data_IF_416983843465
#
_entry.id   IF_416983843465
#
_cell.length_a   1.000
_cell.length_b   1.000
_cell.length_c   1.000
_cell.angle_alpha   90.00
_cell.angle_beta   90.00
_cell.angle_gamma   90.00
#
_symmetry.space_group_name_H-M   'P 1'
#
loop_
_entity.id
_entity.type
_entity.pdbx_description
1 polymer ?
#
# COMPACT_ATOMS: atom_id res chain seq x y z
N UNK A 1 -4.86 -3.18 -29.68
CA UNK A 1 -5.09 -3.44 -28.07
C UNK A 1 -5.74 -2.45 -27.30
N UNK A 2 -6.85 -2.94 -26.79
CA UNK A 2 -6.74 -1.76 -25.74
C UNK A 2 -5.75 -1.73 -24.23
N UNK A 3 -5.64 -0.45 -23.78
CA UNK A 3 -4.11 0.05 -23.01
C UNK A 3 -4.58 -1.22 -21.61
N UNK A 4 -3.79 -1.62 -21.07
CA UNK A 4 -3.70 -2.59 -20.02
C UNK A 4 -3.75 -1.15 -18.67
N UNK A 5 -4.20 -1.82 -18.07
CA UNK A 5 -4.47 -0.68 -16.79
C UNK A 5 -3.62 -1.45 -15.66
N UNK A 6 -2.54 -0.76 -14.65
CA UNK A 6 -1.95 -1.34 -13.52
C UNK A 6 -2.88 -1.57 -12.66
N UNK A 7 -3.79 -2.23 -12.73
CA UNK A 7 -4.79 -2.41 -11.45
C UNK A 7 -5.40 -3.73 -11.04
N UNK A 8 -5.39 -4.34 -10.25
CA UNK A 8 -5.68 -6.19 -10.02
C UNK A 8 -6.24 -5.76 -8.77
N UNK A 9 -6.98 -7.32 -8.96
CA UNK A 9 -7.86 -7.64 -7.55
C UNK A 9 -7.08 -8.96 -7.05
N UNK A 10 -7.43 -8.94 -5.76
CA UNK A 10 -6.75 -10.33 -5.71
C UNK A 10 -8.31 -10.95 -4.71
N UNK A 11 -7.69 -12.73 -5.60
CA UNK A 11 -9.03 -13.61 -5.38
C UNK A 11 -8.38 -14.52 -4.99
N UNK A 12 -9.28 -15.52 -4.48
CA UNK A 12 -8.81 -17.23 -4.06
C UNK A 12 -9.24 -17.94 -4.98
N UNK A 13 -8.56 -18.76 -5.62
CA UNK A 13 -8.99 -19.87 -6.00
C UNK A 13 -9.17 -21.56 -5.42
N UNK A 14 -9.68 -22.54 -5.80
CA UNK A 14 -10.06 -23.89 -5.59
C UNK A 14 -8.90 -24.40 -4.77
N UNK A 15 -8.27 -25.08 -3.85
CA UNK A 15 -7.23 -25.74 -3.76
C UNK A 15 -6.66 -26.95 -4.92
N UNK A 16 -7.80 -27.29 -5.24
CA UNK A 16 -7.14 -28.33 -7.07
C UNK A 16 -6.73 -27.45 -8.12
N UNK A 17 -7.20 -25.91 -7.79
CA UNK A 17 -6.58 -25.09 -9.36
C UNK A 17 -5.24 -24.39 -8.77
N UNK A 18 -4.76 -24.62 -7.69
CA UNK A 18 -3.62 -24.12 -7.16
C UNK A 18 -2.32 -23.76 -7.84
N UNK A 19 -2.01 -23.01 -8.26
CA UNK A 19 -1.01 -22.99 -9.14
C UNK A 19 0.74 -22.35 -8.46
N UNK A 20 1.96 -22.28 -9.41
CA UNK A 20 2.86 -21.97 -8.37
C UNK A 20 3.26 -19.95 -8.45
N UNK A 21 3.63 -19.66 -7.16
CA UNK A 21 3.50 -17.83 -7.29
C UNK A 21 4.76 -17.73 -7.99
N UNK A 22 4.47 -16.69 -9.03
CA UNK A 22 5.58 -16.20 -9.76
C UNK A 22 6.97 -15.55 -9.19
N UNK A 23 6.77 -15.46 -7.77
CA UNK A 23 7.88 -15.06 -7.42
C UNK A 23 9.03 -15.98 -6.59
N UNK A 24 8.25 -17.26 -5.80
CA UNK A 24 9.23 -17.93 -5.25
C UNK A 24 8.69 -19.34 -6.04
N UNK A 25 7.83 -19.68 -6.69
CA UNK A 25 7.22 -20.73 -7.13
C UNK A 25 6.53 -21.82 -6.34
N UNK A 26 6.44 -21.36 -5.04
CA UNK A 26 5.85 -22.32 -4.42
C UNK A 26 3.66 -22.21 -4.63
N UNK A 27 3.83 -23.12 -3.93
CA UNK A 27 1.94 -23.33 -4.32
C UNK A 27 1.06 -22.09 -3.89
N UNK A 28 0.31 -21.65 -4.67
CA UNK A 28 -0.59 -20.89 -3.85
C UNK A 28 -2.09 -20.35 -4.71
N UNK A 29 -3.35 -20.25 -3.70
CA UNK A 29 -4.61 -20.06 -4.53
C UNK A 29 -4.60 -18.80 -4.35
N UNK A 30 -3.84 -17.89 -4.39
CA UNK A 30 -4.11 -16.26 -4.76
C UNK A 30 -3.56 -15.90 -5.86
N UNK A 31 -4.60 -15.57 -6.68
CA UNK A 31 -4.41 -15.17 -7.90
C UNK A 31 -4.92 -13.23 -7.64
N UNK A 32 -3.91 -12.37 -8.45
CA UNK A 32 -4.23 -11.03 -8.88
C UNK A 32 -4.81 -11.20 -10.06
N UNK A 33 -6.17 -10.56 -10.41
CA UNK A 33 -6.49 -10.62 -11.69
C UNK A 33 -6.60 -9.16 -11.94
N UNK A 34 -6.23 -8.93 -13.10
CA UNK A 34 -6.70 -7.41 -13.96
C UNK A 34 -7.29 -7.02 -14.26
N UNK A 35 -7.75 -5.95 -13.90
CA UNK A 35 -8.77 -4.68 -14.16
C UNK A 35 -9.76 -4.72 -15.40
N UNK A 36 -8.99 -4.30 -16.45
CA UNK A 36 -8.41 -4.02 -17.81
C UNK A 36 -8.65 -5.12 -18.42
N UNK A 37 -8.76 -6.51 -18.24
CA UNK A 37 -8.58 -7.49 -20.05
C UNK A 37 -7.86 -8.86 -19.37
N UNK A 38 -7.83 -10.13 -20.12
CA UNK A 38 -6.96 -10.94 -19.02
C UNK A 38 -5.97 -11.25 -18.92
N UNK A 39 -5.62 -10.86 -17.94
CA UNK A 39 -4.43 -11.01 -17.50
C UNK A 39 -4.55 -11.19 -15.81
N UNK A 40 -3.69 -12.46 -15.29
CA UNK A 40 -4.06 -13.09 -14.09
C UNK A 40 -2.27 -13.81 -13.54
N UNK A 41 -1.89 -13.88 -12.28
CA UNK A 41 -0.94 -13.79 -11.99
C UNK A 41 -1.20 -14.28 -10.48
N UNK A 42 -0.74 -15.89 -10.52
CA UNK A 42 -0.58 -16.45 -8.90
C UNK A 42 0.89 -15.39 -7.81
N UNK A 43 0.23 -15.26 -7.10
CA UNK A 43 0.96 -14.82 -6.32
C UNK A 43 0.99 -15.62 -4.59
N UNK A 44 1.49 -15.81 -3.76
CA UNK A 44 1.07 -15.78 -2.00
C UNK A 44 0.93 -14.85 -1.62
N UNK A 45 0.33 -14.86 -0.12
CA UNK A 45 0.06 -13.60 0.61
C UNK A 45 1.22 -12.93 0.78
N UNK A 46 2.30 -13.80 1.63
CA UNK A 46 3.92 -13.42 1.71
C UNK A 46 4.36 -12.14 1.06
N UNK A 47 4.09 -12.62 -0.38
CA UNK A 47 4.85 -11.83 -1.59
C UNK A 47 3.98 -10.68 -1.31
N UNK A 48 2.43 -10.80 -1.53
CA UNK A 48 1.79 -9.51 -1.35
C UNK A 48 1.76 -8.72 -0.10
N UNK A 49 1.91 -9.17 0.90
CA UNK A 49 2.25 -8.06 2.05
C UNK A 49 3.54 -7.64 2.17
N UNK A 50 5.13 -8.59 2.06
CA UNK A 50 5.97 -8.09 2.87
C UNK A 50 7.18 -7.72 1.48
N UNK A 51 6.82 -7.84 0.33
CA UNK A 51 7.74 -7.16 -0.94
C UNK A 51 6.77 -6.00 -1.71
N UNK A 52 7.22 -4.83 -1.14
CA UNK A 52 6.79 -3.82 -1.86
C UNK A 52 7.38 -3.28 -3.42
N UNK A 53 8.07 -4.42 -3.56
CA UNK A 53 8.60 -3.94 -5.25
C UNK A 53 8.22 -5.02 -5.96
N UNK A 54 6.87 -6.05 -5.43
CA UNK A 54 6.13 -6.80 -6.30
C UNK A 54 5.07 -6.10 -6.56
N UNK A 55 4.16 -5.37 -5.31
CA UNK A 55 2.52 -4.64 -6.02
C UNK A 55 2.66 -4.13 -4.49
N UNK A 56 1.96 -2.91 -4.43
CA UNK A 56 1.67 -1.91 -3.62
C UNK A 56 0.12 -1.86 -3.75
N UNK A 57 -0.73 -2.44 -1.75
CA UNK A 57 -1.95 -1.79 -2.13
C UNK A 57 -2.60 -0.69 -2.50
N UNK A 58 -3.54 -0.37 -3.35
CA UNK A 58 -4.56 0.51 -3.67
C UNK A 58 -5.80 0.79 -2.54
N UNK A 59 -5.26 1.52 -1.37
CA UNK A 59 -6.92 1.99 -1.04
C UNK A 59 -7.34 2.56 -0.77
N UNK A 60 -8.81 2.57 -0.22
CA UNK A 60 -9.93 3.82 -0.46
C UNK A 60 -9.93 4.59 0.04
N UNK A 61 -10.71 5.67 -0.47
CA UNK A 61 -11.01 6.86 0.04
C UNK A 61 -11.03 6.97 1.44
N UNK A 62 -11.77 6.13 2.30
CA UNK A 62 -11.84 5.97 3.59
C UNK A 62 -11.14 5.25 4.17
N UNK A 63 -10.16 4.96 4.04
CA UNK A 63 -9.07 4.18 4.78
C UNK A 63 -7.61 4.94 4.99
N UNK A 64 -7.57 6.30 3.67
CA UNK A 64 -6.90 7.32 3.55
C UNK A 64 -7.91 8.41 4.85
N UNK A 65 -8.97 8.54 4.94
CA UNK A 65 -9.64 9.44 5.78
C UNK A 65 -9.60 9.01 7.08
N UNK A 66 -9.59 7.82 7.75
CA UNK A 66 -9.25 7.00 8.42
C UNK A 66 -8.10 6.98 9.30
N UNK A 67 -7.25 6.97 8.51
CA UNK A 67 -5.76 7.29 8.68
C UNK A 67 -5.35 8.80 9.07
N UNK A 68 -5.75 9.77 8.28
CA UNK A 68 -5.88 11.38 8.76
C UNK A 68 -6.64 11.66 9.75
N UNK A 69 -7.79 10.87 9.92
CA UNK A 69 -8.60 11.41 11.81
C UNK A 69 -7.57 10.07 12.86
N UNK A 70 -7.09 9.26 12.38
CA UNK A 70 -5.99 8.62 13.40
C UNK A 70 -4.64 9.15 13.73
N UNK A 71 -4.04 10.17 12.70
CA UNK A 71 -2.81 10.90 12.82
C UNK A 71 -3.67 11.97 13.38
N UNK A 72 -4.70 12.78 13.16
CA UNK A 72 -5.22 13.71 14.26
C UNK A 72 -5.10 13.48 15.54
N UNK A 73 -6.30 12.20 16.10
CA UNK A 73 -6.10 11.94 16.97
C UNK A 73 -5.44 11.84 18.02
N UNK A 74 -4.60 10.69 17.46
CA UNK A 74 -3.03 10.85 18.11
C UNK A 74 -2.34 12.10 18.46
N UNK A 75 -2.38 13.50 18.02
CA UNK A 75 -1.74 14.74 17.93
C UNK A 75 -2.37 14.92 18.94
N UNK A 76 -3.90 14.84 19.12
CA UNK A 76 -4.45 14.84 20.40
C UNK A 76 -4.12 14.76 21.53
N UNK A 77 -4.10 13.22 21.59
CA UNK A 77 -3.33 12.32 22.44
C UNK A 77 -2.15 13.03 23.50
N UNK A 78 -1.28 13.25 22.18
CA UNK A 78 0.24 13.47 22.32
C UNK A 78 0.37 15.38 23.30
N UNK A 79 -1.03 15.96 22.69
CA UNK A 79 -1.12 17.23 23.19
C UNK A 79 -1.68 17.36 25.21
N UNK A 80 -2.46 16.84 24.70
CA UNK A 80 -3.35 16.18 25.94
C UNK A 80 -2.38 15.45 27.27
N UNK A 81 -1.59 14.66 27.07
CA UNK A 81 -0.49 13.75 27.51
C UNK A 81 0.44 15.33 28.09
N UNK A 82 0.56 15.96 27.12
CA UNK A 82 2.29 16.36 27.24
C UNK A 82 1.91 17.68 27.99
N UNK A 83 0.34 18.50 28.10
CA UNK A 83 -0.48 19.36 29.43
C UNK A 83 -0.50 18.62 30.35
N UNK A 84 -1.03 17.41 30.38
CA UNK A 84 -0.75 16.81 32.07
C UNK A 84 0.57 16.78 32.54
N UNK A 85 1.64 16.30 31.66
CA UNK A 85 3.06 15.98 32.13
C UNK A 85 3.62 17.23 32.61
N UNK A 86 3.22 18.62 32.10
CA UNK A 86 3.42 20.09 32.51
C UNK A 86 3.18 20.26 33.56
N UNK A 87 2.29 19.70 34.17
CA UNK A 87 1.34 20.37 35.72
C UNK A 87 1.51 19.26 36.44
N UNK A 88 2.75 18.31 36.57
CA UNK A 88 3.12 17.69 37.32
C UNK A 88 5.21 17.83 36.88
N UNK A 89 5.69 18.46 36.73
CA UNK A 89 6.95 18.98 36.71
C UNK A 89 7.06 19.45 37.79
N UNK A 90 8.13 18.72 38.10
CA UNK A 90 9.14 19.33 39.59
C UNK A 90 9.08 20.77 39.74
N UNK A 91 9.55 21.55 38.75
CA UNK A 91 9.42 23.12 38.73
C UNK A 91 8.48 24.11 39.39
N UNK A 92 6.81 23.29 39.33
CA UNK A 92 5.76 23.71 40.31
C UNK A 92 6.20 23.67 41.46
N UNK A 93 6.50 22.52 41.97
CA UNK A 93 6.68 22.23 43.03
C UNK A 93 7.65 23.25 44.08
N UNK A 94 9.11 23.02 43.46
CA UNK A 94 10.30 23.49 43.69
C UNK A 94 9.98 25.24 43.81
N UNK A 95 8.77 25.34 42.69
CA UNK A 95 8.68 27.20 42.90
C UNK A 95 8.02 27.53 44.37
N UNK A 96 6.93 26.67 44.82
CA UNK A 96 6.02 26.85 45.77
C UNK A 96 6.85 26.52 46.89
N UNK A 97 7.60 25.74 46.70
CA UNK A 97 8.51 25.61 48.21
C UNK A 97 9.49 26.73 48.55
N UNK A 98 10.46 27.24 47.76
CA UNK A 98 10.82 28.49 47.60
C UNK A 98 10.19 29.98 47.87
N UNK A 99 9.74 30.22 47.41
CA UNK A 99 8.65 31.08 47.79
C UNK A 99 7.93 31.71 48.89
N UNK A 100 7.37 29.72 49.66
CA UNK A 100 7.14 29.72 50.98
C UNK A 100 8.08 30.14 52.19
N UNK A 101 9.46 30.18 51.51
CA UNK A 101 10.45 30.50 52.62
C UNK A 101 10.81 32.23 52.50
N UNK A 102 10.84 32.46 51.25
CA UNK A 102 10.89 34.53 51.96
C UNK A 102 9.84 35.10 52.19
N UNK A 103 8.39 34.56 52.74
CA UNK A 103 7.35 35.43 53.10
C UNK A 103 8.00 35.61 54.50
N UNK A 104 8.97 35.71 55.46
CA UNK A 104 8.99 35.77 56.73
C UNK A 104 10.80 36.53 56.91
N UNK A 105 10.71 37.55 55.98
CA UNK A 105 11.13 39.04 56.91
C UNK A 105 11.45 39.83 56.10
N UNK A 106 11.36 41.13 56.62
CA UNK A 106 11.63 42.44 56.17
C UNK A 106 10.27 43.18 55.47
N UNK A 107 9.84 43.89 56.44
CA UNK A 107 8.96 45.23 56.27
C UNK A 107 10.60 46.24 56.06
N UNK A 108 9.83 47.18 54.94
CA UNK A 108 10.12 48.41 54.70
C UNK A 108 10.77 48.93 52.73
N UNK A 109 10.11 50.45 52.62
CA UNK A 109 10.51 51.38 51.96
C UNK A 109 10.16 51.46 50.28
N UNK A 110 9.40 51.82 50.21
CA UNK A 110 9.26 52.98 48.94
C UNK A 110 9.82 52.89 47.54
N UNK A 111 8.87 52.78 46.93
CA UNK A 111 9.34 54.11 45.52
C UNK A 111 9.59 53.83 44.50
N UNK A 112 8.31 54.47 43.27
CA UNK A 112 8.84 54.75 41.63
C UNK A 112 8.27 53.18 40.55
N UNK A 113 7.12 53.42 40.52
CA UNK A 113 6.16 54.14 39.45
C UNK A 113 6.30 53.81 37.79
N UNK A 114 5.42 52.99 37.51
CA UNK A 114 4.81 53.49 36.10
C UNK A 114 5.94 52.86 34.72
N UNK A 115 5.26 52.66 33.97
CA UNK A 115 3.40 53.05 32.92
C UNK A 115 3.22 51.94 31.85
N UNK A 116 2.47 51.21 31.50
CA UNK A 116 1.90 50.57 30.34
C UNK A 116 2.39 50.11 29.44
N UNK A 117 2.18 48.85 28.69
CA UNK A 117 0.27 48.78 27.89
C UNK A 117 0.12 47.21 27.96
N UNK A 118 -1.03 46.99 27.57
CA UNK A 118 -1.94 45.75 27.70
C UNK A 118 -1.23 45.02 26.23
N UNK A 119 -1.92 43.62 26.12
CA UNK A 119 -2.28 42.97 24.93
C UNK A 119 -1.60 41.46 24.27
N UNK A 120 -1.12 40.69 25.13
CA UNK A 120 -1.34 39.72 24.49
C UNK A 120 -2.47 38.05 25.77
N UNK A 121 -3.50 37.79 25.07
CA UNK A 121 -3.87 36.64 25.54
C UNK A 121 -3.71 35.49 26.11
N UNK A 122 -3.48 35.37 27.58
CA UNK A 122 -2.73 33.48 27.56
C UNK A 122 -3.83 32.84 27.22
N UNK A 123 -2.86 31.79 26.34
CA UNK A 123 -3.76 31.01 25.24
C UNK A 123 -4.88 30.17 26.31
N UNK A 124 -5.60 29.82 25.68
CA UNK A 124 -6.68 29.17 26.16
C UNK A 124 -6.83 28.17 26.93
N UNK A 125 -6.37 27.50 28.60
CA UNK A 125 -6.26 27.00 28.86
C UNK A 125 -7.09 25.55 28.94
N UNK A 126 -6.92 25.11 28.15
CA UNK A 126 -7.58 24.02 27.58
C UNK A 126 -7.07 22.64 29.16
N UNK A 127 -7.75 22.77 30.15
CA UNK A 127 -7.36 22.15 31.41
C UNK A 127 -7.89 20.50 30.32
N UNK A 128 -7.08 19.89 31.19
CA UNK A 128 -6.53 18.59 30.81
C UNK A 128 -7.03 17.56 31.46
N UNK A 129 -8.19 17.62 31.52
CA UNK A 129 -9.90 16.95 32.51
C UNK A 129 -9.08 15.13 31.78
N UNK A 130 -9.14 14.70 32.61
CA UNK A 130 -8.64 12.98 32.53
C UNK A 130 -9.82 12.24 32.14
N UNK A 131 -10.81 12.70 32.07
CA UNK A 131 -11.71 12.10 31.37
C UNK A 131 -11.80 12.32 29.64
N UNK A 132 -11.78 13.36 29.54
CA UNK A 132 -11.32 13.61 27.88
C UNK A 132 -10.38 13.05 27.36
N UNK A 133 -8.93 12.75 28.09
CA UNK A 133 -7.66 12.28 27.80
C UNK A 133 -8.19 10.68 27.24
N UNK A 134 -9.16 9.90 28.02
CA UNK A 134 -9.56 8.10 28.27
C UNK A 134 -10.57 8.65 26.97
N UNK A 135 -11.55 9.24 26.99
CA UNK A 135 -12.55 9.61 26.21
C UNK A 135 -11.51 9.24 24.46
N UNK A 136 -10.69 10.51 24.07
CA UNK A 136 -9.60 10.35 23.27
C UNK A 136 -8.95 9.10 22.74
N UNK A 137 -7.82 8.44 24.03
CA UNK A 137 -7.64 7.51 23.79
C UNK A 137 -8.61 6.37 23.12
N UNK A 138 -9.73 6.23 23.93
CA UNK A 138 -10.49 4.98 23.56
C UNK A 138 -11.31 5.76 22.18
N UNK A 139 -11.61 6.42 21.66
CA UNK A 139 -11.68 7.08 20.46
C UNK A 139 -10.57 6.69 19.22
N UNK A 140 -9.58 7.04 19.53
CA UNK A 140 -8.31 6.25 18.86
C UNK A 140 -8.20 4.98 18.82
N UNK A 141 -8.84 3.64 19.58
CA UNK A 141 -8.21 2.57 19.46
C UNK A 141 -9.68 2.23 18.61
N UNK A 142 -10.76 2.57 18.91
CA UNK A 142 -11.54 2.38 17.52
C UNK A 142 -11.31 2.73 16.12
N UNK A 143 -11.15 3.88 15.86
CA UNK A 143 -10.08 4.34 14.29
C UNK A 143 -9.24 3.27 14.12
N UNK A 144 -8.35 2.60 15.03
CA UNK A 144 -7.70 2.06 15.29
C UNK A 144 -7.67 0.54 14.30
N UNK A 145 -8.99 -0.03 15.11
CA UNK A 145 -9.49 -1.51 14.58
C UNK A 145 -10.20 -1.27 13.10
N UNK A 146 -10.78 -0.03 13.20
CA UNK A 146 -11.35 0.31 11.32
C UNK A 146 -10.64 0.58 10.67
N UNK A 147 -9.26 1.29 10.42
CA UNK A 147 -8.64 0.99 9.43
C UNK A 147 -7.62 -0.36 9.09
N UNK A 148 -7.45 -0.94 10.58
CA UNK A 148 -7.22 -2.58 10.60
C UNK A 148 -7.98 -3.35 10.03
N UNK A 149 -9.59 -3.32 9.78
CA UNK A 149 -10.69 -3.74 8.71
C UNK A 149 -10.42 -3.40 7.56
N UNK A 150 -10.26 -2.00 7.45
CA UNK A 150 -10.22 -1.64 6.12
C UNK A 150 -8.82 -1.84 5.25
N UNK A 151 -7.72 -2.44 5.76
CA UNK A 151 -6.49 -2.62 5.28
C UNK A 151 -7.02 -4.07 5.57
N UNK A 152 -7.67 -5.31 6.30
CA UNK A 152 -7.65 -6.72 5.73
C UNK A 152 -8.81 -6.84 4.61
N UNK A 153 -9.83 -6.03 4.21
CA UNK A 153 -10.46 -5.82 3.24
C UNK A 153 -10.41 -5.37 2.22
N UNK A 154 -9.01 -4.50 1.98
CA UNK A 154 -8.59 -4.37 0.57
C UNK A 154 -8.36 -5.11 -0.41
N UNK A 155 -8.32 -5.40 -1.22
CA UNK A 155 -8.07 -6.74 -2.29
C UNK A 155 -7.45 -6.22 -3.83
N UNK A 156 -7.38 -4.46 -3.88
CA UNK A 156 -6.60 -4.20 -4.81
C UNK A 156 -5.45 -3.84 -4.90
N UNK A 157 -4.47 -4.15 -5.79
CA UNK A 157 -3.30 -3.75 -5.54
C UNK A 157 -3.02 -3.27 -7.03
N UNK A 158 -1.82 -2.58 -6.83
CA UNK A 158 -0.93 -2.03 -8.64
C UNK A 158 -0.09 -3.13 -8.44
N UNK A 159 0.80 -3.25 -9.54
CA UNK A 159 2.26 -4.09 -9.48
C UNK A 159 3.37 -3.00 -10.03
N UNK A 160 4.39 -3.37 -9.23
CA UNK A 160 5.60 -2.76 -9.69
C UNK A 160 5.68 -2.18 -10.63
N UNK A 161 6.36 -0.67 -11.69
CA UNK A 161 5.96 -0.93 -12.56
C UNK A 161 6.60 -1.85 -13.70
N UNK A 162 8.30 -2.37 -13.10
CA UNK A 162 8.93 -2.93 -13.56
C UNK A 162 7.96 -4.34 -14.42
N UNK A 163 7.62 -4.54 -12.94
CA UNK A 163 6.72 -5.86 -13.34
C UNK A 163 5.33 -5.51 -14.29
N UNK A 164 4.85 -4.99 -14.10
CA UNK A 164 3.96 -4.41 -14.69
C UNK A 164 4.06 -4.41 -16.72
N UNK A 165 5.56 -3.65 -16.28
CA UNK A 165 5.75 -3.48 -18.25
C UNK A 165 6.19 -4.43 -18.52
N UNK A 166 6.71 -5.42 -17.55
CA UNK A 166 7.31 -6.64 -17.94
C UNK A 166 6.13 -7.58 -19.14
N UNK A 167 4.82 -7.61 -18.01
CA UNK A 167 3.17 -8.52 -18.54
C UNK A 167 3.18 -7.98 -19.68
N UNK A 168 2.90 -6.52 -20.06
CA UNK A 168 2.73 -5.93 -20.83
C UNK A 168 3.25 -6.25 -22.56
N UNK A 169 4.41 -5.82 -21.88
CA UNK A 169 5.66 -6.67 -22.86
C UNK A 169 5.74 -8.10 -23.47
N UNK A 170 5.15 -8.74 -22.20
CA UNK A 170 4.83 -10.47 -22.57
C UNK A 170 3.96 -10.45 -23.42
N UNK A 171 2.54 -9.73 -22.84
CA UNK A 171 1.45 -10.10 -23.40
C UNK A 171 1.24 -9.13 -25.57
N UNK A 172 2.10 -8.33 -25.50
CA UNK A 172 2.39 -7.89 -26.72
C UNK A 172 3.22 -9.55 -27.84
N UNK A 173 4.48 -9.70 -27.05
CA UNK A 173 4.78 -10.57 -27.82
C UNK A 173 4.29 -12.16 -28.03
N UNK A 174 3.50 -12.45 -26.92
CA UNK A 174 2.92 -13.29 -27.17
C UNK A 174 1.34 -13.21 -28.43
N UNK A 175 1.19 -12.39 -28.54
CA UNK A 175 0.48 -11.58 -29.51
C UNK A 175 0.73 -11.76 -30.49
N UNK A 176 1.98 -11.48 -31.31
CA UNK A 176 2.86 -11.35 -32.26
C UNK A 176 3.23 -12.93 -32.96
N UNK A 177 3.36 -13.55 -31.95
CA UNK A 177 3.76 -15.34 -31.62
C UNK A 177 2.49 -16.12 -32.60
N UNK A 178 1.28 -15.73 -31.28
CA UNK A 178 0.44 -16.62 -32.23
C UNK A 178 -0.06 -15.66 -33.54
N UNK A 179 0.33 -14.61 -34.08
CA UNK A 179 -0.03 -14.19 -35.66
C UNK A 179 1.09 -14.75 -36.06
N UNK A 180 2.40 -14.86 -35.67
CA UNK A 180 3.26 -15.52 -36.92
C UNK A 180 3.20 -16.56 -36.92
N UNK A 181 2.58 -17.83 -35.97
CA UNK A 181 2.37 -18.98 -35.80
C UNK A 181 1.01 -19.24 -37.21
N UNK A 182 0.20 -18.65 -36.86
CA UNK A 182 -1.43 -18.74 -37.71
C UNK A 182 -0.91 -18.24 -39.17
N UNK A 183 0.01 -17.42 -39.28
CA UNK A 183 0.20 -17.56 -40.97
C UNK A 183 1.09 -18.02 -41.51
N UNK A 184 1.80 -18.84 -40.67
CA UNK A 184 2.82 -20.15 -40.72
C UNK A 184 1.95 -21.14 -41.08
N UNK A 185 0.93 -21.43 -39.71
CA UNK A 185 0.08 -22.60 -40.20
C UNK A 185 -0.49 -22.30 -41.64
N UNK A 186 -1.28 -20.84 -42.09
CA UNK A 186 -2.23 -20.99 -43.48
C UNK A 186 -0.93 -21.34 -44.54
N UNK A 187 0.62 -21.04 -44.76
CA UNK A 187 1.42 -20.88 -45.38
C UNK A 187 1.36 -22.32 -45.86
N UNK A 188 1.67 -23.56 -44.67
CA UNK A 188 1.77 -25.17 -44.68
C UNK A 188 0.33 -25.27 -45.41
N UNK A 189 -0.43 -24.75 -45.08
CA UNK A 189 -1.99 -24.97 -45.51
C UNK A 189 -2.41 -25.25 -47.31
N UNK A 190 -1.31 -23.90 -47.69
CA UNK A 190 -1.86 -23.32 -48.66
C UNK A 190 -0.45 -23.70 -50.00
N UNK A 191 0.36 -24.54 -49.98
CA UNK A 191 1.67 -25.09 -50.51
C UNK A 191 0.98 -26.00 -51.68
N UNK A 192 0.77 -25.72 -52.63
CA UNK A 192 0.76 -26.65 -53.66
C UNK A 192 1.35 -27.60 -53.73
N UNK A 193 1.03 -28.90 -54.07
CA UNK A 193 1.90 -30.13 -53.48
C UNK A 193 2.87 -29.96 -55.39
N UNK A 194 2.18 -29.73 -56.71
CA UNK A 194 2.56 -29.17 -57.78
C UNK A 194 3.77 -27.91 -58.02
N UNK A 195 3.69 -26.81 -57.00
CA UNK A 195 4.27 -25.72 -57.20
C UNK A 195 5.68 -26.61 -56.41
N UNK A 196 5.72 -27.52 -55.50
CA UNK A 196 6.72 -26.93 -54.88
C UNK A 196 7.79 -28.77 -55.52
N UNK A 197 7.10 -29.36 -56.41
CA UNK A 197 7.65 -30.06 -57.09
C UNK A 197 8.34 -29.32 -58.35
N UNK A 198 8.14 -28.80 -58.57
CA UNK A 198 9.05 -27.77 -59.94
C UNK A 198 9.63 -26.74 -59.30
N UNK A 199 9.53 -26.43 -58.06
CA UNK A 199 10.37 -25.07 -56.68
C UNK A 199 11.89 -26.25 -56.62
N UNK A 200 11.93 -27.64 -56.05
CA UNK A 200 12.62 -28.02 -55.48
C UNK A 200 12.83 -29.46 -56.08
N UNK A 201 13.88 -30.06 -56.38
CA UNK A 201 14.43 -31.44 -56.97
C UNK A 201 14.22 -32.28 -55.65
N UNK A 202 13.19 -33.12 -55.72
CA UNK A 202 13.12 -33.84 -53.95
C UNK A 202 14.05 -35.05 -54.76
N UNK A 203 15.01 -35.90 -54.20
CA UNK A 203 15.61 -37.23 -53.95
C UNK A 203 14.70 -38.57 -54.13
N UNK A 204 14.58 -39.00 -55.37
CA UNK A 204 13.74 -40.20 -54.98
C UNK A 204 14.78 -41.48 -54.29
N UNK A 205 13.74 -42.19 -53.68
CA UNK A 205 13.91 -43.33 -52.93
C UNK A 205 14.37 -44.34 -53.87
N UNK A 206 15.23 -45.05 -53.66
CA UNK A 206 16.40 -46.30 -54.39
C UNK A 206 14.99 -47.40 -54.38
N UNK A 207 14.18 -47.53 -55.82
CA UNK A 207 13.41 -48.83 -55.70
C UNK A 207 14.39 -50.44 -55.84
N UNK A 208 14.01 -50.48 -54.51
CA UNK A 208 14.67 -52.32 -54.53
C UNK A 208 14.19 -53.51 -55.79
N UNK A 209 14.71 -53.13 -56.79
CA UNK A 209 14.28 -54.20 -58.00
C UNK A 209 14.20 -55.95 -57.25
N UNK A 210 12.90 -56.09 -56.87
CA UNK A 210 12.77 -57.35 -56.10
C UNK A 210 12.91 -58.45 -57.16
N UNK A 211 14.22 -58.85 -57.62
CA UNK A 211 14.19 -60.49 -58.32
C UNK A 211 13.73 -61.16 -57.71
#
# INVERSE_FOLDING_TARGET
>A
MPAMINQYVARKVALKDMQPCAICSKPSTTVLYNASGPDWLYTCDIHLQDNPQFASPIYSTEYNEALGKLKLVKSKIERLASAKNQIGSWDGWVTKIFSKKEKQKTDSSENRESTTTATADPPPEVEGDPDTLLETQAEYGKILDEVAELRRTNRKYELAKIMFESRVLKKRTDQLNRERYLKEQENYSNTDPEELLRKHAFPSVPRQDKQ
#
